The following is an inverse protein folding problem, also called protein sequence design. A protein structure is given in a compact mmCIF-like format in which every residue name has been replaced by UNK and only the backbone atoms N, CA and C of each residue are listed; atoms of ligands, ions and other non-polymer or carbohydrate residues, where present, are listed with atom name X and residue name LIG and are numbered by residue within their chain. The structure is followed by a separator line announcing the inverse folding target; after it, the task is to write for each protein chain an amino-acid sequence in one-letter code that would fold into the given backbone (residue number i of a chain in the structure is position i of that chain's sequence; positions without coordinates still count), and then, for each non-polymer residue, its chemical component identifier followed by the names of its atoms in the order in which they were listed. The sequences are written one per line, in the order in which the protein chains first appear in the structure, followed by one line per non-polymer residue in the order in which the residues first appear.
data_IF_834801829209
#
_entry.id   IF_834801829209
#
_cell.length_a   1.000
_cell.length_b   1.000
_cell.length_c   1.000
_cell.angle_alpha   90.00
_cell.angle_beta   90.00
_cell.angle_gamma   90.00
#
_symmetry.space_group_name_H-M   'P 1'
#
loop_
_entity.id
_entity.type
_entity.pdbx_description
1 polymer ?
#
# COMPACT_ATOMS: atom_id res chain seq x y z
N UNK A 1 -18.23 5.62 16.84
CA UNK A 1 -17.25 5.37 17.76
C UNK A 1 -16.22 6.61 18.29
N UNK A 2 -16.84 6.24 19.84
CA UNK A 2 -16.75 7.58 20.26
C UNK A 2 -15.06 7.30 21.50
N UNK A 3 -14.48 5.82 20.87
CA UNK A 3 -13.02 5.80 21.43
C UNK A 3 -11.52 6.61 20.75
N UNK A 4 -10.85 6.89 21.46
CA UNK A 4 -9.17 6.52 20.80
C UNK A 4 -8.71 5.36 19.97
N UNK A 5 -8.60 5.61 18.99
CA UNK A 5 -8.32 4.38 18.17
C UNK A 5 -6.90 3.80 18.70
N UNK A 6 -7.02 2.21 18.58
CA UNK A 6 -5.79 1.31 19.39
C UNK A 6 -5.07 0.27 18.96
N UNK A 7 -5.36 0.58 17.46
CA UNK A 7 -4.90 -0.10 16.43
C UNK A 7 -5.23 -1.45 15.74
N UNK A 8 -5.11 -1.73 14.93
CA UNK A 8 -5.79 -2.87 13.73
C UNK A 8 -6.02 -3.93 14.86
N UNK A 9 -5.13 -4.97 15.58
CA UNK A 9 -5.41 -5.72 16.46
C UNK A 9 -6.53 -5.63 17.32
N UNK A 10 -6.47 -4.41 18.08
CA UNK A 10 -7.15 -3.94 19.57
C UNK A 10 -8.80 -3.68 18.63
N UNK A 11 -8.59 -3.12 17.61
CA UNK A 11 -9.94 -2.88 16.82
C UNK A 11 -10.70 -4.11 16.46
N UNK A 12 -10.30 -4.61 15.85
CA UNK A 12 -10.52 -5.99 14.96
C UNK A 12 -10.48 -7.43 15.33
N UNK A 13 -10.18 -7.46 16.79
CA UNK A 13 -9.31 -8.70 17.42
C UNK A 13 -10.13 -9.95 16.66
N UNK A 14 -11.64 -10.07 17.27
CA UNK A 14 -12.54 -10.94 17.07
C UNK A 14 -12.65 -11.20 15.27
N UNK A 15 -12.26 -10.56 14.34
CA UNK A 15 -11.94 -10.61 12.69
C UNK A 15 -10.19 -11.18 12.49
N UNK A 16 -9.20 -11.31 13.18
CA UNK A 16 -8.42 -11.30 13.09
C UNK A 16 -7.48 -12.93 13.52
N UNK A 17 -6.53 -13.17 13.06
CA UNK A 17 -6.39 -14.89 13.59
C UNK A 17 -5.52 -14.73 14.93
N UNK A 18 -5.74 -13.84 16.19
CA UNK A 18 -5.13 -13.48 17.34
C UNK A 18 -6.04 -14.08 18.59
N UNK A 19 -5.08 -14.33 19.41
CA UNK A 19 -5.82 -15.20 20.58
C UNK A 19 -5.86 -13.89 21.53
N UNK A 20 -6.19 -14.16 22.79
CA UNK A 20 -5.74 -13.23 24.07
C UNK A 20 -4.74 -13.16 24.06
N UNK A 21 -3.94 -14.49 24.48
CA UNK A 21 -2.33 -14.48 24.92
C UNK A 21 -1.83 -13.83 23.69
N UNK A 22 -2.08 -13.35 22.91
CA UNK A 22 -1.21 -13.34 21.42
C UNK A 22 -0.88 -11.61 21.90
N UNK A 23 0.77 -11.18 21.89
CA UNK A 23 1.49 -10.34 22.13
C UNK A 23 1.09 -9.05 21.18
N UNK A 24 0.41 -7.81 21.35
CA UNK A 24 0.03 -6.95 20.63
C UNK A 24 1.20 -5.47 20.55
N UNK A 25 1.84 -6.07 19.19
CA UNK A 25 3.31 -5.72 18.65
C UNK A 25 2.46 -4.24 17.76
N UNK A 26 1.92 -3.04 18.27
CA UNK A 26 1.17 -1.85 17.63
C UNK A 26 2.34 -0.71 17.62
N UNK A 27 2.01 0.44 16.89
CA UNK A 27 2.38 1.76 16.43
C UNK A 27 1.10 2.40 16.02
N UNK A 28 -0.12 1.91 16.94
CA UNK A 28 -1.46 2.22 16.34
C UNK A 28 -1.65 2.47 14.54
N UNK A 29 -1.58 1.85 14.39
CA UNK A 29 -1.69 1.24 12.43
C UNK A 29 -3.23 1.45 12.17
N UNK A 30 -3.72 1.69 10.90
CA UNK A 30 -5.18 1.94 10.70
C UNK A 30 -5.46 2.99 11.18
N UNK A 31 -7.21 3.27 11.38
CA UNK A 31 -7.51 4.82 11.44
C UNK A 31 -7.59 5.22 10.62
N UNK A 32 -6.94 5.15 9.46
CA UNK A 32 -6.72 5.64 8.19
C UNK A 32 -7.76 6.91 7.83
N UNK A 33 -7.49 8.02 7.66
CA UNK A 33 -8.59 8.69 6.85
C UNK A 33 -9.16 8.60 5.35
N UNK A 34 -10.49 9.06 5.51
CA UNK A 34 -11.67 8.48 4.84
C UNK A 34 -12.01 9.29 4.02
N UNK A 35 -11.28 10.22 2.98
CA UNK A 35 -11.73 11.84 2.73
C UNK A 35 -12.40 11.57 1.90
N UNK A 36 -13.29 12.43 1.38
CA UNK A 36 -14.28 12.52 0.29
C UNK A 36 -13.33 14.02 -0.46
N UNK A 37 -13.66 13.81 -1.99
CA UNK A 37 -12.83 13.77 -2.99
C UNK A 37 -13.90 15.08 -3.86
N UNK A 38 -13.64 16.07 -3.48
CA UNK A 38 -15.44 17.15 -4.30
C UNK A 38 -14.93 17.37 -5.22
N UNK A 39 -13.53 17.63 -5.95
CA UNK A 39 -13.29 18.04 -7.65
C UNK A 39 -12.64 16.61 -8.14
N UNK A 40 -12.75 15.63 -7.70
CA UNK A 40 -12.37 14.24 -8.40
C UNK A 40 -13.67 13.75 -8.58
N UNK A 41 -14.64 13.78 -7.32
CA UNK A 41 -16.04 13.62 -7.80
C UNK A 41 -16.76 14.07 -8.57
N UNK A 42 -16.51 15.52 -8.90
CA UNK A 42 -17.15 16.53 -9.75
C UNK A 42 -16.47 16.19 -11.24
N UNK A 43 -15.59 15.82 -11.62
CA UNK A 43 -14.71 15.58 -12.38
C UNK A 43 -15.21 13.98 -13.11
N UNK A 44 -15.64 13.03 -12.05
CA UNK A 44 -15.68 11.71 -12.87
C UNK A 44 -17.12 11.34 -12.86
N UNK A 45 -18.15 12.48 -12.71
CA UNK A 45 -19.68 12.58 -12.22
C UNK A 45 -20.15 11.30 -11.11
N UNK A 46 -18.76 10.96 -9.69
CA UNK A 46 -19.59 10.15 -8.96
C UNK A 46 -18.95 10.69 -7.50
N UNK A 47 -19.26 9.77 -6.28
CA UNK A 47 -19.06 10.07 -5.29
C UNK A 47 -17.55 9.56 -4.84
N UNK A 48 -16.77 10.27 -4.88
CA UNK A 48 -15.19 9.36 -4.71
C UNK A 48 -14.64 9.77 -3.36
N UNK A 49 -14.12 8.65 -2.89
CA UNK A 49 -13.58 8.83 -1.13
C UNK A 49 -11.96 8.15 -1.36
N UNK A 50 -10.88 8.78 -0.70
CA UNK A 50 -9.63 8.61 -1.25
C UNK A 50 -9.07 8.09 0.10
N UNK A 51 -9.41 6.60 -0.12
CA UNK A 51 -8.53 6.05 1.66
C UNK A 51 -7.02 5.77 1.88
N UNK A 52 -6.51 6.99 2.59
CA UNK A 52 -5.05 7.50 3.08
C UNK A 52 -4.29 6.72 3.86
N UNK A 53 -3.94 5.44 3.09
CA UNK A 53 -3.06 4.88 3.68
C UNK A 53 -1.47 5.32 4.07
N UNK A 54 -1.29 6.16 3.45
CA UNK A 54 -0.34 6.66 3.66
C UNK A 54 -0.12 7.81 4.91
N UNK A 55 -1.04 7.36 5.50
CA UNK A 55 -1.31 8.56 7.37
C UNK A 55 -0.98 7.36 8.33
N UNK A 56 -0.53 6.03 7.79
CA UNK A 56 0.04 4.97 8.93
C UNK A 56 1.11 4.96 9.07
N UNK A 57 1.60 4.95 10.34
CA UNK A 57 3.08 5.18 11.17
C UNK A 57 4.20 5.07 10.42
N UNK A 58 4.74 3.90 9.53
CA UNK A 58 5.85 4.30 8.41
C UNK A 58 4.82 4.20 7.10
N UNK A 59 4.32 5.19 6.88
CA UNK A 59 4.04 5.98 5.74
C UNK A 59 2.82 5.25 4.51
N UNK A 60 2.54 3.76 5.40
CA UNK A 60 1.69 3.18 4.31
C UNK A 60 1.03 2.10 4.57
N UNK A 61 0.24 1.07 3.75
CA UNK A 61 -0.38 0.03 3.72
C UNK A 61 0.09 -0.80 4.34
N UNK A 62 1.41 -0.96 4.42
CA UNK A 62 2.17 -1.88 4.97
C UNK A 62 2.20 -2.56 6.31
N UNK A 63 1.99 -1.71 7.16
CA UNK A 63 1.49 -1.68 8.52
C UNK A 63 0.46 -2.00 9.30
N UNK A 64 -0.47 -2.20 8.74
CA UNK A 64 -1.67 -3.44 8.59
C UNK A 64 -1.69 -4.44 8.77
N UNK A 65 -0.68 -4.90 7.81
CA UNK A 65 -0.32 -6.71 7.92
C UNK A 65 0.93 -6.27 8.34
N UNK A 66 1.61 -5.80 9.24
CA UNK A 66 3.40 -5.95 9.75
C UNK A 66 2.80 -6.01 11.23
N UNK A 67 1.64 -4.97 11.49
CA UNK A 67 1.42 -5.59 12.97
C UNK A 67 0.89 -6.74 13.56
N UNK A 68 -0.08 -7.34 12.42
CA UNK A 68 -0.35 -8.77 12.71
C UNK A 68 1.09 -9.99 12.06
N UNK A 69 1.68 -9.87 11.76
CA UNK A 69 2.75 -10.56 11.14
C UNK A 69 3.75 -10.68 12.26
N UNK A 70 3.92 -9.69 13.01
CA UNK A 70 4.93 -9.24 14.06
C UNK A 70 4.48 -10.09 15.52
N UNK A 71 3.26 -9.78 15.78
CA UNK A 71 2.38 -10.04 16.96
C UNK A 71 2.32 -11.54 16.77
N UNK A 72 2.03 -12.47 15.35
CA UNK A 72 2.31 -13.77 15.27
C UNK A 72 3.51 -14.28 15.43
N UNK A 73 4.53 -13.25 15.26
CA UNK A 73 5.91 -13.98 15.21
C UNK A 73 6.37 -14.29 16.41
N UNK A 74 6.08 -13.09 17.66
CA UNK A 74 6.40 -12.99 19.15
C UNK A 74 5.92 -13.73 19.55
N UNK A 75 4.81 -14.08 19.50
CA UNK A 75 3.94 -15.44 20.01
C UNK A 75 4.56 -16.72 19.75
N UNK A 76 5.08 -17.09 18.34
CA UNK A 76 5.56 -18.11 17.93
C UNK A 76 7.11 -18.35 18.53
N UNK A 77 7.89 -17.30 18.94
CA UNK A 77 8.75 -17.21 19.63
C UNK A 77 9.87 -16.80 18.85
N UNK A 78 9.78 -16.11 18.09
CA UNK A 78 10.81 -15.64 16.67
C UNK A 78 11.82 -14.82 17.35
N UNK A 79 12.98 -15.11 17.24
CA UNK A 79 13.88 -13.79 17.44
C UNK A 79 14.72 -13.19 16.43
N UNK A 80 14.30 -13.32 15.33
CA UNK A 80 14.53 -12.44 13.87
C UNK A 80 13.48 -12.35 12.96
N UNK A 81 13.11 -11.29 12.62
CA UNK A 81 12.09 -11.07 11.46
C UNK A 81 13.15 -10.57 9.71
N UNK A 82 12.55 -11.30 8.79
CA UNK A 82 13.61 -11.10 7.63
C UNK A 82 12.71 -10.72 6.68
N UNK A 83 13.06 -9.66 5.82
CA UNK A 83 12.23 -10.06 4.12
C UNK A 83 13.51 -9.30 3.23
N UNK A 84 12.96 -9.58 1.78
CA UNK A 84 13.41 -9.21 0.86
C UNK A 84 12.49 -8.21 0.23
N UNK A 85 13.73 -6.88 0.43
CA UNK A 85 12.53 -5.75 -0.05
C UNK A 85 13.27 -4.61 0.13
N UNK A 86 13.35 -3.44 -0.63
CA UNK A 86 14.30 -2.35 -0.54
C UNK A 86 13.17 -1.16 -0.22
N UNK A 87 11.57 -1.36 -0.15
CA UNK A 87 10.90 -0.24 -0.37
C UNK A 87 9.79 -0.23 1.22
N UNK A 88 8.52 -0.18 0.93
CA UNK A 88 7.65 0.24 2.42
C UNK A 88 7.43 -1.25 3.20
N UNK A 89 8.00 -2.62 2.34
CA UNK A 89 7.31 -3.82 2.92
C UNK A 89 9.40 -3.60 4.06
N UNK A 90 10.45 -3.28 4.02
CA UNK A 90 11.03 -3.06 5.03
C UNK A 90 11.09 -2.18 6.09
N UNK A 91 10.57 -0.97 5.11
CA UNK A 91 10.36 0.36 6.72
C UNK A 91 9.27 -0.26 7.30
N UNK A 92 8.43 -1.08 7.08
CA UNK A 92 7.13 -1.17 7.90
C UNK A 92 7.72 -2.60 9.09
N UNK A 93 8.43 -3.34 8.38
CA UNK A 93 9.47 -4.54 9.22
C UNK A 93 10.06 -4.11 10.28
N UNK A 94 11.25 -3.51 9.50
CA UNK A 94 11.88 -2.83 10.91
C UNK A 94 11.29 -2.32 11.85
N UNK A 95 10.33 -1.34 11.88
CA UNK A 95 9.46 -0.37 13.24
C UNK A 95 9.17 -1.62 13.71
N UNK A 96 8.08 -2.28 13.39
CA UNK A 96 7.75 -2.73 13.64
C UNK A 96 8.60 -4.34 14.74
N UNK A 97 9.62 -4.75 14.27
CA UNK A 97 10.89 -5.68 14.35
C UNK A 97 11.45 -4.74 15.62
N UNK A 98 11.71 -2.98 15.34
CA UNK A 98 12.36 -2.53 16.40
C UNK A 98 11.18 -2.42 17.85
N UNK A 99 9.75 -2.58 17.21
CA UNK A 99 8.84 -2.11 18.66
C UNK A 99 9.02 -3.45 19.25
N UNK A 100 9.00 -4.63 18.87
CA UNK A 100 8.39 -5.76 19.28
C UNK A 100 10.10 -6.13 20.13
N UNK A 101 11.32 -5.43 20.19
CA UNK A 101 12.65 -5.92 20.48
C UNK A 101 13.28 -7.18 19.55
N UNK A 102 12.91 -7.60 18.34
CA UNK A 102 13.19 -8.18 16.96
C UNK A 102 14.66 -8.06 16.25
N UNK A 103 15.41 -9.07 15.89
CA UNK A 103 16.26 -8.45 15.00
C UNK A 103 15.36 -8.58 13.57
N UNK A 104 15.43 -7.19 12.71
CA UNK A 104 15.49 -7.13 11.40
C UNK A 104 16.32 -7.40 10.55
N UNK A 105 16.08 -8.31 9.32
CA UNK A 105 17.00 -8.36 8.65
C UNK A 105 16.51 -7.84 7.14
N UNK A 106 16.85 -7.24 6.29
CA UNK A 106 16.26 -6.79 5.22
C UNK A 106 17.77 -7.34 4.30
N UNK A 107 17.25 -8.32 3.07
CA UNK A 107 18.23 -8.59 2.10
C UNK A 107 17.74 -8.10 0.98
N UNK A 108 18.77 -7.60 0.16
CA UNK A 108 18.92 -6.81 -1.39
C UNK A 108 19.77 -7.90 -1.99
N UNK A 109 19.59 -7.74 -3.53
CA UNK A 109 20.41 -7.78 -4.52
C UNK A 109 21.80 -6.89 -4.38
N UNK A 110 22.95 -7.41 -4.46
CA UNK A 110 24.29 -6.48 -4.81
C UNK A 110 24.17 -5.10 -5.53
N UNK A 111 24.46 -4.51 -5.52
CA UNK A 111 24.68 -3.36 -6.16
C UNK A 111 23.10 -2.87 -6.64
N UNK A 112 22.06 -2.63 -5.40
CA UNK A 112 20.80 -2.11 -5.54
C UNK A 112 20.36 -1.24 -4.36
N UNK A 113 21.47 -0.61 -3.97
CA UNK A 113 21.17 0.02 -2.65
C UNK A 113 20.88 1.25 -3.02
N UNK A 114 19.60 1.22 -3.02
CA UNK A 114 18.63 2.94 -3.01
C UNK A 114 18.84 3.65 -1.35
N UNK A 115 19.84 4.00 -0.75
CA UNK A 115 19.75 4.38 0.75
C UNK A 115 18.63 5.27 0.93
N UNK A 116 18.01 6.18 0.07
CA UNK A 116 16.66 6.89 0.48
C UNK A 116 15.77 5.98 0.67
N UNK A 117 15.72 4.83 -0.21
CA UNK A 117 14.54 4.21 0.02
C UNK A 117 14.44 3.11 0.82
N UNK A 118 15.92 3.23 1.56
CA UNK A 118 16.12 1.70 3.01
C UNK A 118 16.68 2.65 3.78
N UNK A 119 16.81 4.26 3.83
CA UNK A 119 16.90 5.13 5.14
C UNK A 119 15.77 4.68 6.46
N UNK A 120 14.45 4.73 5.98
CA UNK A 120 13.63 4.06 6.89
C UNK A 120 13.89 2.99 8.12
N UNK A 121 14.49 1.97 7.25
CA UNK A 121 14.76 0.89 7.67
C UNK A 121 16.07 0.85 8.54
N UNK A 122 16.99 1.46 7.90
CA UNK A 122 18.45 1.63 8.64
C UNK A 122 17.71 2.38 9.82
N UNK A 123 17.35 3.40 10.00
CA UNK A 123 17.23 3.92 11.02
C UNK A 123 16.49 3.27 12.06
N UNK A 124 15.17 2.69 11.61
CA UNK A 124 14.69 1.58 12.65
C UNK A 124 15.36 0.55 13.12
N UNK A 125 17.08 0.46 12.55
CA UNK A 125 18.18 -0.44 13.42
C UNK A 125 17.91 -2.02 12.41
N UNK A 126 17.39 -1.91 11.25
CA UNK A 126 17.29 -2.88 10.53
C UNK A 126 18.96 -3.57 10.42
N UNK A 127 19.12 -4.63 9.85
CA UNK A 127 20.57 -5.73 9.73
C UNK A 127 20.18 -5.55 7.82
N UNK A 128 20.64 -4.65 6.93
CA UNK A 128 20.48 -4.68 5.88
C UNK A 128 21.72 -5.53 4.86
N UNK A 129 21.69 -6.69 4.90
CA UNK A 129 22.29 -7.57 4.20
C UNK A 129 22.30 -7.52 2.27
N UNK A 130 23.17 -7.41 2.08
CA UNK A 130 23.56 -7.35 0.44
C UNK A 130 23.88 -8.72 0.46
N UNK A 131 23.29 -9.54 -0.73
CA UNK A 131 23.38 -10.84 -1.18
C UNK A 131 23.94 -10.37 -3.01
N UNK A 132 25.03 -11.58 -3.38
CA UNK A 132 25.29 -11.91 -4.22
C UNK A 132 24.64 -12.69 -5.47
N UNK A 133 23.66 -11.93 -5.95
CA UNK A 133 22.65 -12.71 -6.51
C UNK A 133 21.47 -11.99 -7.19
N UNK A 134 20.35 -12.52 -7.27
CA UNK A 134 19.07 -11.50 -7.47
C UNK A 134 18.07 -11.14 -6.75
N UNK A 135 16.83 -11.31 -7.01
CA UNK A 135 15.91 -10.78 -5.87
C UNK A 135 15.38 -12.46 -5.46
N UNK A 136 14.79 -13.20 -6.36
CA UNK A 136 14.81 -14.44 -6.23
C UNK A 136 15.82 -15.25 -5.61
N UNK A 137 16.93 -15.28 -5.36
CA UNK A 137 17.61 -16.20 -4.63
C UNK A 137 18.10 -15.37 -3.45
N UNK A 138 17.33 -13.97 -3.24
CA UNK A 138 17.52 -13.65 -1.57
C UNK A 138 16.07 -13.66 -1.03
N UNK A 139 14.89 -14.54 -1.77
CA UNK A 139 13.51 -14.89 -1.21
C UNK A 139 14.12 -16.45 -1.03
N UNK A 140 14.85 -17.37 -1.65
CA UNK A 140 14.49 -18.35 -1.57
C UNK A 140 15.97 -18.71 -0.30
N UNK A 141 16.47 -17.99 -0.12
CA UNK A 141 17.68 -17.90 1.06
C UNK A 141 16.71 -17.61 2.39
N UNK A 142 15.86 -16.85 2.15
CA UNK A 142 14.40 -16.35 3.13
C UNK A 142 13.68 -17.24 3.88
N UNK A 143 13.59 -18.29 2.43
CA UNK A 143 12.21 -19.37 2.75
C UNK A 143 13.41 -20.60 3.73
N UNK A 144 14.74 -20.66 3.20
CA UNK A 144 15.20 -21.81 3.74
C UNK A 144 16.02 -21.21 4.97
N UNK A 145 16.20 -20.01 5.49
CA UNK A 145 16.29 -19.69 7.18
C UNK A 145 14.69 -19.53 8.08
N UNK A 146 13.78 -19.50 7.42
CA UNK A 146 12.86 -19.63 7.78
C UNK A 146 12.46 -21.24 8.61
N UNK A 147 12.59 -21.97 7.58
CA UNK A 147 12.77 -23.62 7.68
C UNK A 147 13.73 -23.75 8.75
N UNK A 148 14.84 -23.32 8.98
CA UNK A 148 15.72 -23.94 9.86
C UNK A 148 16.44 -22.87 10.91
N UNK A 149 15.47 -22.09 11.70
CA UNK A 149 16.07 -21.20 12.85
C UNK A 149 14.92 -20.31 13.44
N UNK A 150 14.87 -20.02 14.19
CA UNK A 150 13.36 -19.10 15.13
C UNK A 150 13.67 -17.71 14.78
N UNK A 151 13.19 -18.04 12.95
CA UNK A 151 13.17 -16.51 12.50
C UNK A 151 12.06 -16.64 11.61
N UNK A 152 11.27 -16.16 11.47
CA UNK A 152 9.95 -15.56 11.20
C UNK A 152 10.39 -14.56 9.19
N UNK A 153 9.59 -14.97 8.42
CA UNK A 153 9.29 -14.66 7.41
C UNK A 153 8.36 -13.22 7.06
N UNK A 154 8.44 -11.88 6.96
CA UNK A 154 7.49 -11.10 6.89
C UNK A 154 7.37 -10.58 5.51
N UNK A 155 7.82 -11.77 4.27
CA UNK A 155 6.66 -10.79 2.64
C UNK A 155 5.61 -11.00 2.65
N UNK A 156 5.60 -10.45 1.73
CA UNK A 156 4.01 -11.00 0.79
C UNK A 156 3.44 -12.05 0.64
N UNK A 157 4.14 -13.36 1.48
CA UNK A 157 3.86 -14.71 1.07
C UNK A 157 3.02 -14.92 2.55
N UNK A 158 3.52 -14.31 3.58
CA UNK A 158 3.23 -14.22 4.46
C UNK A 158 1.69 -13.76 5.03
N UNK A 159 1.17 -15.04 5.67
CA UNK A 159 -0.75 -15.01 5.52
C UNK A 159 -0.58 -14.04 6.39
N UNK A 160 -0.43 -13.70 7.45
CA UNK A 160 -0.91 -12.86 8.24
C UNK A 160 -0.79 -11.20 8.08
N UNK A 161 0.18 -11.42 6.65
CA UNK A 161 0.12 -9.79 6.05
C UNK A 161 -1.62 -9.59 5.38
N UNK A 162 -1.67 -10.65 5.11
CA UNK A 162 -3.51 -10.15 4.57
C UNK A 162 -4.43 -10.28 5.20
N UNK A 163 -3.98 -11.10 6.61
CA UNK A 163 -5.18 -11.13 7.83
C UNK A 163 -5.28 -9.50 8.00
N UNK A 164 -4.07 -8.82 8.49
CA UNK A 164 -3.92 -7.93 8.52
C UNK A 164 -4.28 -6.44 7.54
N UNK A 165 -4.42 -6.67 6.53
CA UNK A 165 -4.87 -5.75 5.73
C UNK A 165 -5.74 -5.84 5.05
N UNK A 166 -6.48 -6.70 5.64
CA UNK A 166 -7.97 -6.81 5.39
C UNK A 166 -9.07 -5.48 6.22
N UNK A 167 -8.72 -5.57 7.37
CA UNK A 167 -9.13 -3.72 8.09
C UNK A 167 -8.88 -2.64 7.47
N UNK A 168 -8.34 -2.90 5.97
CA UNK A 168 -8.79 -1.39 5.58
C UNK A 168 -10.14 -1.42 4.95
N UNK A 169 -10.71 -2.71 4.56
CA UNK A 169 -12.32 -2.79 4.45
C UNK A 169 -13.14 -2.43 5.23
N UNK A 170 -13.16 -3.01 6.13
CA UNK A 170 -13.36 -3.25 7.58
C UNK A 170 -13.81 -1.21 7.74
N UNK A 171 -12.14 -0.95 7.97
CA UNK A 171 -12.49 0.70 7.72
C UNK A 171 -13.46 1.40 7.10
N UNK A 172 -13.40 1.03 5.67
CA UNK A 172 -14.03 1.80 4.74
C UNK A 172 -15.85 1.84 5.17
N UNK A 173 -15.94 0.30 5.37
CA UNK A 173 -17.29 -0.11 5.73
C UNK A 173 -18.25 0.57 6.77
N UNK A 174 -17.16 0.85 8.16
CA UNK A 174 -17.32 1.46 9.38
C UNK A 174 -17.83 2.68 9.13
N UNK A 175 -17.04 3.61 8.16
CA UNK A 175 -17.05 4.86 7.99
C UNK A 175 -18.20 5.10 6.85
N UNK A 176 -19.06 4.49 5.77
CA UNK A 176 -19.77 4.78 4.85
C UNK A 176 -20.73 4.18 5.26
N UNK A 177 -20.94 3.30 6.39
CA UNK A 177 -22.23 2.60 6.79
C UNK A 177 -22.37 1.74 6.07
N UNK A 178 -22.01 0.88 4.40
CA UNK A 178 -22.04 -0.05 3.64
C UNK A 178 -20.94 -0.20 3.10
N UNK A 179 -20.26 -0.91 2.09
CA UNK A 179 -19.89 -1.26 1.08
C UNK A 179 -19.66 -0.23 -0.31
N UNK A 180 -18.72 0.39 -0.38
CA UNK A 180 -18.84 0.94 -2.09
C UNK A 180 -19.36 0.49 -2.80
N UNK A 181 -20.13 0.94 -3.71
CA UNK A 181 -20.14 0.66 -5.24
C UNK A 181 -18.90 -0.08 -5.51
N UNK A 182 -17.95 0.84 -5.81
CA UNK A 182 -16.55 0.64 -6.43
C UNK A 182 -15.51 0.50 -5.93
N UNK A 183 -14.41 -0.25 -6.25
CA UNK A 183 -13.01 0.04 -4.99
C UNK A 183 -11.70 -0.04 -6.18
N UNK A 184 -11.44 0.73 -6.23
CA UNK A 184 -10.11 0.80 -6.88
C UNK A 184 -8.79 1.31 -5.96
N UNK A 185 -7.92 0.19 -6.69
CA UNK A 185 -6.51 0.04 -5.91
C UNK A 185 -5.64 -0.14 -6.56
N UNK A 186 -4.43 0.04 -6.56
CA UNK A 186 -3.40 -0.18 -6.78
C UNK A 186 -2.94 -1.96 -7.32
N UNK A 187 -1.93 -2.64 -8.21
CA UNK A 187 -2.12 -3.70 -7.82
C UNK A 187 -0.44 -4.05 -8.50
N UNK A 188 0.40 -4.30 -7.43
CA UNK A 188 2.33 -4.73 -7.95
C UNK A 188 1.71 -6.21 -7.52
N UNK A 189 1.93 -7.03 -6.06
CA UNK A 189 2.44 -8.14 -5.62
C UNK A 189 0.53 -8.88 -5.17
N UNK A 190 -0.04 -7.96 -5.79
CA UNK A 190 -1.85 -8.37 -5.97
C UNK A 190 -1.92 -8.51 -4.35
N UNK A 191 -1.16 -8.42 -3.04
CA UNK A 191 -2.14 -8.85 -2.02
C UNK A 191 -2.79 -8.17 -1.40
N UNK A 192 -2.67 -6.95 -1.40
CA UNK A 192 -3.31 -5.68 -0.95
C UNK A 192 -5.58 -6.17 -1.95
N UNK A 193 -5.24 -5.76 -3.02
CA UNK A 193 -6.56 -6.15 -3.68
C UNK A 193 -7.28 -7.72 -3.13
N UNK A 194 -6.37 -8.33 -3.09
CA UNK A 194 -6.99 -9.86 -2.44
C UNK A 194 -7.29 -10.04 -0.98
N UNK A 195 -6.61 -8.67 -0.04
CA UNK A 195 -6.97 -8.57 1.34
C UNK A 195 -8.42 -7.44 1.67
N UNK A 196 -8.37 -6.96 0.67
CA UNK A 196 -9.99 -5.83 0.78
C UNK A 196 -10.75 -6.66 0.42
N UNK A 197 -10.65 -7.67 -0.63
CA UNK A 197 -11.95 -8.20 -0.86
C UNK A 197 -12.20 -9.38 0.14
N UNK A 198 -11.24 -10.30 0.65
CA UNK A 198 -11.65 -10.76 1.44
C UNK A 198 -11.89 -10.23 3.11
N UNK A 199 -11.70 -8.96 3.13
CA UNK A 199 -11.99 -8.17 4.30
C UNK A 199 -14.25 -7.87 3.93
N UNK A 200 -14.13 -7.42 2.66
CA UNK A 200 -15.52 -6.70 2.82
C UNK A 200 -15.97 -8.41 2.81
N UNK A 201 -15.66 -9.45 2.08
CA UNK A 201 -16.57 -10.86 2.32
C UNK A 201 -17.20 -11.29 3.67
N UNK A 202 -15.97 -11.01 4.45
CA UNK A 202 -15.37 -11.73 5.93
C UNK A 202 -17.22 -10.73 6.69
N UNK A 203 -17.14 -8.88 6.40
CA UNK A 203 -18.19 -8.01 6.44
C UNK A 203 -19.77 -8.43 6.10
N UNK A 204 -19.27 -9.30 5.05
CA UNK A 204 -21.16 -9.71 4.13
C UNK A 204 -21.51 -11.03 4.91
N UNK A 205 -20.30 -12.04 5.72
CA UNK A 205 -20.97 -13.16 6.24
C UNK A 205 -21.16 -12.36 7.17
N UNK A 206 -20.40 -11.92 7.88
CA UNK A 206 -20.79 -10.91 9.09
C UNK A 206 -22.64 -10.53 9.32
N UNK A 207 -22.97 -10.01 8.13
CA UNK A 207 -24.12 -8.92 8.11
C UNK A 207 -23.77 -7.55 8.01
N UNK A 208 -22.99 -7.55 7.72
CA UNK A 208 -22.53 -5.77 8.40
C UNK A 208 -22.59 -5.07 6.97
N UNK A 209 -22.77 -5.50 5.60
CA UNK A 209 -23.03 -4.76 4.37
C UNK A 209 -24.27 -5.46 3.58
N UNK A 210 -24.87 -4.80 3.15
CA UNK A 210 -25.65 -4.87 1.77
C UNK A 210 -25.32 -5.28 0.91
N UNK A 211 -24.29 -5.24 0.70
CA UNK A 211 -23.44 -5.43 -1.15
C UNK A 211 -22.17 -5.81 -0.56
N UNK A 212 -21.26 -6.15 -2.31
CA UNK A 212 -19.91 -6.36 -2.21
C UNK A 212 -19.63 -5.37 -2.80
N UNK A 213 -18.19 -4.50 -3.06
CA UNK A 213 -18.03 -3.67 -4.09
C UNK A 213 -17.68 -4.36 -5.69
N UNK A 214 -17.77 -3.90 -6.60
CA UNK A 214 -16.84 -4.29 -8.00
C UNK A 214 -15.31 -3.81 -8.02
N UNK A 215 -14.43 -4.61 -7.53
CA UNK A 215 -13.21 -4.52 -7.22
C UNK A 215 -12.51 -3.77 -8.43
N UNK A 216 -11.77 -3.26 -8.59
CA UNK A 216 -10.92 -2.73 -9.82
C UNK A 216 -9.51 -1.95 -9.31
N UNK A 217 -8.57 -3.06 -9.51
CA UNK A 217 -7.55 -3.37 -9.55
C UNK A 217 -6.37 -2.48 -10.83
N UNK A 218 -5.71 -1.73 -10.44
CA UNK A 218 -4.49 -1.44 -11.62
C UNK A 218 -3.10 -1.53 -11.55
N UNK A 219 -2.68 -1.59 -12.72
CA UNK A 219 -1.47 -2.65 -12.83
C UNK A 219 -0.99 -1.16 -13.30
N UNK A 220 0.58 -0.56 -13.21
CA UNK A 220 1.37 -0.05 -14.32
C UNK A 220 1.57 -0.64 -15.66
N UNK A 221 1.08 0.17 -17.12
CA UNK A 221 1.66 -0.64 -18.21
C UNK A 221 2.89 -1.21 -18.12
N UNK A 222 3.83 -0.91 -18.09
CA UNK A 222 5.03 -1.55 -18.00
C UNK A 222 5.39 -2.58 -17.14
N UNK A 223 4.46 -2.72 -15.86
CA UNK A 223 4.52 -3.91 -15.10
C UNK A 223 3.37 -4.15 -14.47
N UNK A 224 2.41 -4.84 -15.80
CA UNK A 224 1.27 -5.30 -16.08
C UNK A 224 0.77 -7.06 -16.40
N UNK A 225 1.55 -8.25 -15.87
CA UNK A 225 1.98 -9.57 -15.29
C UNK A 225 0.00 -10.14 -15.62
N UNK A 226 -0.53 -9.35 -14.75
CA UNK A 226 -1.90 -10.11 -14.58
C UNK A 226 -2.88 -9.80 -15.85
N UNK A 227 -2.00 -8.89 -16.39
CA UNK A 227 -3.39 -7.69 -17.38
C UNK A 227 -3.05 -8.35 -19.02
N UNK A 228 -1.19 -8.83 -18.89
CA UNK A 228 -0.76 -9.91 -20.29
C UNK A 228 -1.42 -10.93 -19.87
N UNK A 229 -1.63 -11.47 -18.89
CA UNK A 229 -1.80 -12.97 -18.36
C UNK A 229 -0.74 -13.93 -18.62
N UNK A 230 0.65 -13.15 -17.97
CA UNK A 230 2.25 -14.36 -18.15
C UNK A 230 3.18 -13.07 -17.47
N UNK A 231 3.79 -13.51 -16.50
CA UNK A 231 5.10 -12.94 -16.05
C UNK A 231 5.73 -12.15 -16.73
N UNK A 232 6.27 -11.06 -16.33
CA UNK A 232 6.54 -9.77 -17.08
C UNK A 232 8.57 -10.04 -16.23
N UNK A 233 9.15 -10.30 -17.19
CA UNK A 233 10.60 -10.33 -16.12
C UNK A 233 11.61 -9.18 -16.24
N UNK A 234 11.38 -8.17 -16.84
CA UNK A 234 12.18 -6.70 -16.90
C UNK A 234 10.90 -5.88 -16.56
N UNK A 235 10.15 -5.70 -15.54
CA UNK A 235 8.96 -4.46 -15.37
C UNK A 235 9.49 -2.99 -15.12
N UNK A 236 9.06 -2.35 -15.65
CA UNK A 236 9.35 -0.90 -15.87
C UNK A 236 8.22 -0.16 -15.59
N UNK A 237 8.34 1.00 -14.68
CA UNK A 237 7.57 2.26 -14.63
C UNK A 237 7.87 2.70 -13.59
N UNK A 238 7.59 4.45 -13.90
CA UNK A 238 7.98 5.12 -12.35
C UNK A 238 7.15 4.66 -11.12
N UNK A 239 6.22 3.92 -11.12
CA UNK A 239 5.23 4.04 -9.85
C UNK A 239 6.10 2.43 -9.01
N UNK A 240 7.14 2.82 -9.30
CA UNK A 240 8.27 1.61 -8.00
C UNK A 240 7.53 0.79 -7.11
N UNK A 241 6.74 1.03 -6.31
CA UNK A 241 6.32 0.32 -5.24
C UNK A 241 4.73 -1.00 -6.15
N UNK A 242 4.54 -0.57 -7.30
CA UNK A 242 4.05 -1.82 -8.40
C UNK A 242 4.74 -1.81 -9.50
N UNK A 243 6.17 -1.92 -9.36
CA UNK A 243 7.30 -2.18 -10.24
C UNK A 243 7.39 -3.97 -9.97
N UNK A 244 6.04 -4.95 -10.36
CA UNK A 244 6.63 -6.32 -10.02
C UNK A 244 6.14 -7.47 -11.33
N UNK A 245 6.96 -7.93 -11.62
CA UNK A 245 6.48 -8.48 -13.23
C UNK A 245 6.02 -10.23 -12.51
N UNK A 246 6.20 -10.37 -11.25
CA UNK A 246 5.71 -11.85 -10.78
C UNK A 246 4.77 -11.42 -9.42
N UNK A 247 3.49 -11.44 -9.45
CA UNK A 247 2.76 -11.18 -8.27
C UNK A 247 2.63 -12.62 -7.37
N UNK A 248 3.07 -12.00 -6.45
CA UNK A 248 2.70 -13.23 -5.28
C UNK A 248 1.17 -13.62 -4.65
N UNK A 249 0.18 -12.55 -4.97
CA UNK A 249 -1.03 -12.92 -4.56
C UNK A 249 -1.72 -12.85 -6.35
N UNK A 250 -1.05 -13.36 -7.23
CA UNK A 250 -1.53 -13.70 -8.68
C UNK A 250 -2.69 -14.04 -8.33
N UNK A 251 -3.22 -15.06 -7.50
CA UNK A 251 -4.76 -16.05 -7.73
C UNK A 251 -5.53 -14.77 -6.68
N UNK A 252 -5.29 -14.73 -5.82
CA UNK A 252 -6.07 -13.93 -4.79
C UNK A 252 -6.66 -12.60 -5.92
N UNK A 253 -5.88 -11.91 -6.55
CA UNK A 253 -6.02 -10.61 -7.12
C UNK A 253 -7.21 -10.95 -8.22
N UNK A 254 -6.99 -11.95 -8.84
CA UNK A 254 -7.87 -12.54 -10.19
C UNK A 254 -9.29 -13.02 -9.63
N UNK A 255 -8.89 -14.08 -8.86
CA UNK A 255 -10.49 -14.23 -7.62
C UNK A 255 -11.28 -12.52 -6.99
N UNK A 256 -10.44 -12.33 -6.37
CA UNK A 256 -11.03 -10.56 -6.60
C UNK A 256 -11.61 -9.89 -7.23
N UNK A 257 -11.31 -9.78 -8.85
CA UNK A 257 -11.61 -9.29 -9.44
C UNK A 257 -12.81 -10.21 -10.46
N UNK A 258 -12.96 -11.35 -10.09
CA UNK A 258 -13.81 -12.25 -11.16
C UNK A 258 -15.24 -12.42 -10.55
N UNK A 259 -14.65 -12.37 -9.00
CA UNK A 259 -15.83 -13.01 -8.01
C UNK A 259 -16.97 -11.45 -7.74
N UNK A 260 -15.98 -10.18 -7.86
CA UNK A 260 -16.93 -9.11 -7.65
C UNK A 260 -17.56 -8.26 -8.59
N UNK A 261 -17.12 -8.99 -10.26
CA UNK A 261 -17.75 -8.61 -11.45
C UNK A 261 -17.06 -7.40 -11.87
N UNK A 262 -15.89 -7.16 -11.23
CA UNK A 262 -14.68 -6.06 -11.29
C UNK A 262 -14.00 -6.46 -12.57
N UNK A 263 -12.61 -6.21 -12.47
CA UNK A 263 -11.53 -6.71 -13.71
C UNK A 263 -10.19 -5.65 -13.04
N UNK A 264 -8.87 -6.38 -13.94
CA UNK A 264 -7.99 -5.63 -13.32
C UNK A 264 -7.37 -4.93 -14.61
N UNK A 265 -6.48 -4.12 -14.38
CA UNK A 265 -6.57 -3.35 -15.57
C UNK A 265 -5.26 -2.28 -15.53
N UNK A 266 -4.67 -1.79 -17.07
CA UNK A 266 -3.62 -1.38 -17.36
C UNK A 266 -3.45 0.15 -17.50
N UNK A 267 -2.66 0.86 -16.69
CA UNK A 267 -2.44 2.34 -16.51
C UNK A 267 -0.81 2.74 -16.97
N UNK A 268 -1.14 3.57 -18.28
CA UNK A 268 0.38 4.24 -18.37
C UNK A 268 1.19 4.87 -17.36
N UNK A 269 2.32 5.22 -17.57
CA UNK A 269 3.40 6.32 -16.61
C UNK A 269 2.58 7.48 -16.82
N UNK A 270 2.43 7.60 -18.00
CA UNK A 270 1.73 9.13 -18.02
C UNK A 270 0.35 9.56 -17.19
N UNK A 271 -0.56 8.69 -17.57
CA UNK A 271 -1.41 8.43 -16.30
C UNK A 271 -1.73 8.55 -15.35
N UNK A 272 -0.57 7.68 -14.94
CA UNK A 272 -0.15 7.93 -13.45
C UNK A 272 0.45 9.18 -12.75
N UNK A 273 1.15 9.86 -13.55
CA UNK A 273 1.84 11.21 -13.29
C UNK A 273 0.85 12.18 -13.21
N UNK A 274 -0.41 12.08 -14.37
CA UNK A 274 -1.64 13.11 -14.39
C UNK A 274 -2.02 13.26 -12.87
N UNK A 275 -2.57 11.86 -12.43
CA UNK A 275 -3.29 11.71 -11.39
C UNK A 275 -3.11 12.27 -10.22
N UNK A 276 -1.01 11.91 -10.15
CA UNK A 276 -0.31 12.09 -9.62
C UNK A 276 -0.30 13.92 -8.87
N UNK A 277 0.00 14.63 -9.76
CA UNK A 277 -0.15 15.79 -10.04
C UNK A 277 -1.65 16.65 -9.73
N UNK A 278 -2.47 15.92 -10.27
CA UNK A 278 -4.01 16.10 -9.69
C UNK A 278 -4.08 15.67 -8.37
N UNK A 279 -3.75 14.85 -7.60
CA UNK A 279 -4.34 15.10 -6.70
C UNK A 279 -3.43 15.91 -5.67
N UNK A 280 -2.13 16.40 -5.91
CA UNK A 280 -1.65 17.18 -5.07
C UNK A 280 -2.14 18.74 -5.23
N UNK A 281 -2.09 18.60 -6.19
CA UNK A 281 -3.11 20.33 -6.66
C UNK A 281 -4.55 20.49 -6.49
N UNK A 282 -4.67 19.27 -6.73
CA UNK A 282 -6.48 19.32 -6.28
C UNK A 282 -7.24 18.98 -5.25
N UNK A 283 -6.80 17.89 -4.75
CA UNK A 283 -7.18 17.59 -3.85
C UNK A 283 -6.44 17.48 -2.13
N UNK A 284 -5.43 17.88 -3.01
CA UNK A 284 -3.99 18.56 -1.97
C UNK A 284 -3.64 17.55 -0.85
N UNK A 285 -2.99 16.42 -1.64
CA UNK A 285 -3.04 14.97 -0.73
C UNK A 285 -1.87 14.57 -1.42
N UNK A 286 -0.63 14.46 -1.09
CA UNK A 286 1.15 14.00 -1.31
C UNK A 286 1.31 12.33 -1.02
N UNK A 287 0.98 11.57 -2.19
CA UNK A 287 1.04 10.09 -2.13
C UNK A 287 2.16 9.65 -2.83
N UNK A 288 2.42 8.64 -2.91
CA UNK A 288 3.57 8.07 -3.91
C UNK A 288 2.73 7.72 -5.33
N UNK A 289 3.76 7.63 -6.13
CA UNK A 289 3.32 7.36 -7.50
C UNK A 289 2.19 6.16 -8.03
N UNK A 290 2.98 5.43 -7.13
CA UNK A 290 1.76 3.78 -7.26
C UNK A 290 0.28 3.78 -6.49
N UNK A 291 0.22 4.67 -5.73
CA UNK A 291 -0.82 5.35 -5.26
C UNK A 291 -2.18 5.92 -6.35
N UNK A 292 -1.65 6.56 -7.07
CA UNK A 292 -2.04 7.43 -7.95
C UNK A 292 -2.57 6.22 -8.96
N UNK A 293 -2.15 5.37 -9.06
CA UNK A 293 -2.45 4.42 -9.96
C UNK A 293 -4.07 3.89 -9.68
N UNK A 294 -4.41 4.05 -8.73
CA UNK A 294 -6.36 3.65 -8.34
C UNK A 294 -7.19 5.23 -9.02
N UNK A 295 -6.43 6.34 -9.00
CA UNK A 295 -6.94 7.41 -9.50
C UNK A 295 -6.68 7.44 -11.28
N UNK A 296 -5.92 7.30 -11.52
CA UNK A 296 -5.38 7.22 -12.73
C UNK A 296 -6.64 6.42 -13.20
N UNK A 297 -6.75 5.11 -13.08
CA UNK A 297 -7.60 3.94 -13.41
C UNK A 297 -9.23 4.15 -13.44
N UNK A 298 -9.30 4.98 -12.25
CA UNK A 298 -11.15 5.36 -12.43
C UNK A 298 -11.22 6.67 -13.09
N UNK A 299 -10.33 7.23 -13.38
CA UNK A 299 -10.84 8.12 -14.69
C UNK A 299 -10.44 7.47 -15.84
N UNK A 300 -9.53 6.13 -16.17
CA UNK A 300 -9.36 5.72 -17.32
C UNK A 300 -10.85 5.19 -18.05
N UNK A 301 -10.93 4.01 -16.42
CA UNK A 301 -12.51 3.15 -17.01
C UNK A 301 -13.62 3.82 -16.35
N UNK A 302 -13.80 4.75 -15.74
CA UNK A 302 -15.06 5.72 -15.29
C UNK A 302 -15.92 4.21 -14.63
N UNK A 303 -16.97 4.99 -13.87
CA UNK A 303 -18.22 4.41 -13.20
C UNK A 303 -19.32 4.94 -13.80
N UNK A 304 -20.36 4.62 -13.06
CA UNK A 304 -21.85 4.63 -13.58
C UNK A 304 -22.01 6.54 -12.44
N UNK A 305 -22.73 7.58 -12.98
CA UNK A 305 -22.83 8.47 -12.94
C UNK A 305 -23.54 8.67 -11.18
N UNK A 306 -22.91 8.81 -10.31
CA UNK A 306 -23.47 9.08 -8.71
C UNK A 306 -23.02 7.74 -8.27
N UNK A 307 -22.54 6.73 -8.42
CA UNK A 307 -21.64 5.66 -7.70
C UNK A 307 -21.09 6.19 -6.83
N UNK A 308 -20.91 5.52 -5.73
CA UNK A 308 -19.87 5.90 -4.40
C UNK A 308 -18.62 4.84 -4.72
N UNK A 309 -17.76 5.48 -4.90
CA UNK A 309 -16.52 4.90 -4.79
C UNK A 309 -14.94 5.02 -4.06
N UNK A 310 -14.45 4.13 -4.16
CA UNK A 310 -13.45 4.44 -3.23
C UNK A 310 -11.82 4.31 -3.78
N UNK A 311 -11.51 5.23 -4.10
CA UNK A 311 -9.89 4.93 -4.19
C UNK A 311 -8.27 4.72 -3.35
N UNK A 312 -7.94 3.58 -2.78
CA UNK A 312 -6.98 3.43 -1.95
C UNK A 312 -5.96 4.32 -2.61
N UNK A 313 -5.10 5.19 -1.58
CA UNK A 313 -3.88 5.71 -2.08
C UNK A 313 -2.59 5.45 -0.98
N UNK A 314 -1.86 4.06 -1.66
CA UNK A 314 -1.42 3.40 -0.74
C UNK A 314 -0.05 3.83 -0.25
N UNK A 315 0.63 4.79 -0.17
CA UNK A 315 1.32 5.09 0.39
C UNK A 315 1.76 6.61 0.08
N UNK A 316 2.64 7.35 1.56
CA UNK A 316 2.72 8.27 1.00
C UNK A 316 4.24 9.47 0.31
N UNK A 317 3.43 9.93 0.01
CA UNK A 317 4.79 10.81 -1.17
C UNK A 317 6.05 10.36 -1.16
N UNK A 318 6.95 11.12 0.27
CA UNK A 318 7.68 11.17 0.69
C UNK A 318 8.38 9.51 0.57
N UNK A 319 7.66 8.36 0.58
CA UNK A 319 8.17 7.37 -0.21
C UNK A 319 8.94 7.06 -1.26
N UNK A 320 9.08 8.21 -2.30
CA UNK A 320 9.89 8.25 -3.79
C UNK A 320 9.37 9.99 -3.98
N UNK A 321 10.28 10.39 -3.31
CA UNK A 321 10.55 12.17 -3.15
C UNK A 321 11.17 12.74 -4.56
N UNK A 322 11.90 11.46 -5.25
CA UNK A 322 12.96 11.67 -6.30
C UNK A 322 11.93 11.91 -7.67
N UNK A 323 11.01 11.15 -7.20
CA UNK A 323 9.59 11.18 -8.59
C UNK A 323 9.34 12.58 -8.53
N UNK A 324 8.68 13.48 -7.17
CA UNK A 324 8.13 14.48 -6.98
C UNK A 324 8.93 15.95 -7.83
N UNK A 325 10.37 15.68 -7.40
CA UNK A 325 11.37 16.63 -7.81
C UNK A 325 11.19 16.44 -9.49
N UNK A 326 11.54 15.44 -9.99
CA UNK A 326 11.37 15.35 -11.45
C UNK A 326 9.70 15.64 -12.01
N UNK A 327 9.15 16.04 -11.22
CA UNK A 327 7.65 16.49 -11.84
C UNK A 327 7.42 18.24 -11.36
N UNK A 328 8.23 18.94 -11.46
CA UNK A 328 8.27 20.60 -10.98
C UNK A 328 9.53 21.42 -11.42
N UNK A 329 8.99 22.31 -11.73
CA UNK A 329 9.70 23.40 -12.04
C UNK A 329 11.04 23.48 -11.30
N UNK A 330 12.31 23.38 -11.77
CA UNK A 330 13.29 23.86 -10.68
C UNK A 330 12.98 25.57 -10.64
N UNK A 331 12.86 25.55 -8.96
CA UNK A 331 12.73 27.26 -8.68
C UNK A 331 14.00 28.16 -9.03
N UNK A 332 13.27 29.04 -9.82
CA UNK A 332 14.59 30.63 -10.21
C UNK A 332 14.67 31.45 -8.72
N UNK A 333 16.10 32.17 -8.32
CA UNK A 333 16.00 32.78 -7.91
C UNK A 333 15.91 34.45 -8.86
N UNK A 334 14.34 35.41 -7.77
CA UNK A 334 14.40 36.71 -7.93
C UNK A 334 14.83 37.24 -7.57
N UNK A 335 15.00 38.64 -7.44
CA UNK A 335 15.71 40.11 -6.70
C UNK A 335 14.76 40.00 -5.53
N UNK A 336 14.96 40.59 -4.28
CA UNK A 336 14.36 40.29 -3.31
C UNK A 336 14.07 41.98 -2.66
N UNK A 337 13.06 41.79 -3.98
CA UNK A 337 12.26 43.32 -3.95
C UNK A 337 10.51 43.09 -4.37
N UNK A 338 9.85 43.97 -3.68
CA UNK A 338 8.49 43.71 -3.81
C UNK A 338 8.21 43.66 -4.95
N UNK A 339 8.49 44.29 -5.94
CA UNK A 339 7.79 44.43 -7.08
C UNK A 339 8.15 43.37 -8.05
N UNK A 340 9.26 42.86 -7.61
CA UNK A 340 9.59 41.19 -7.98
C UNK A 340 8.96 39.86 -7.90
N UNK A 341 8.55 39.92 -6.45
CA UNK A 341 7.66 39.56 -6.22
C UNK A 341 6.45 38.92 -6.39
N UNK A 342 6.09 40.28 -6.25
CA UNK A 342 4.51 40.70 -6.75
C UNK A 342 4.10 40.13 -8.52
N UNK A 343 4.79 40.74 -9.12
CA UNK A 343 5.02 40.39 -11.05
C UNK A 343 4.66 38.95 -10.67
N UNK A 344 5.56 37.94 -9.68
CA UNK A 344 5.83 36.62 -10.50
C UNK A 344 4.60 35.61 -9.27
N UNK A 345 4.02 36.47 -8.48
CA UNK A 345 2.37 36.06 -7.49
C UNK A 345 1.45 36.41 -8.76
N UNK A 346 1.48 37.26 -9.86
CA UNK A 346 0.36 37.76 -10.39
C UNK A 346 -0.73 38.81 -10.04
N UNK A 347 0.18 39.42 -9.06
CA UNK A 347 -0.80 40.98 -8.42
C UNK A 347 -0.23 42.24 -8.37
#
# INVERSE_FOLDING_TARGET
MTGTWRGVIEEYRGLLPVTEDTPVVTLLEGGTPLLFAPRLSERVGAKVYLKIEGANPTGSFKDRGMTVAISKAVEEGAKAVVCASTGNTSASAAAYAARAGLTCAVLIPDGHIALGKLAQALIHGARVLQIRGNFDAALEIVRQLGDTAPVTIVNSINPYRIEGQKSGAFEIVDALGDAPQYHCIPVGNAGNITAYWKGYREYQDAGRVTRLPRMLGFQAEGAAPIVAGHPIDDPETVATAIRIGRPASWYGATAAASESGGGIFAVSDAEILDAYRYLAQSESLFCEPASAASVAGLVKVGVPEGATVVCVLTGHGLKDPDIAISQIAVPRAIEADRHAIRAELGL
#
